data_IF_971841308566
#
_entry.id   IF_971841308566
#
_cell.length_a   1.000
_cell.length_b   1.000
_cell.length_c   1.000
_cell.angle_alpha   90.00
_cell.angle_beta   90.00
_cell.angle_gamma   90.00
#
_symmetry.space_group_name_H-M   'P 1'
#
loop_
_entity.id
_entity.type
_entity.pdbx_description
1 polymer ?
#
# COMPACT_ATOMS: atom_id res chain seq x y z
N UNK A 1 3.31 -9.42 -5.74
CA UNK A 1 4.72 -8.76 -6.61
C UNK A 1 4.31 -7.46 -7.30
N UNK A 2 5.09 -6.53 -7.01
CA UNK A 2 4.84 -5.08 -8.21
C UNK A 2 5.17 -5.55 -9.78
N UNK A 3 5.67 -4.90 -10.59
CA UNK A 3 5.74 -4.93 -11.94
C UNK A 3 7.29 -4.24 -11.78
N UNK A 4 8.09 -4.42 -12.67
CA UNK A 4 9.65 -3.68 -12.55
C UNK A 4 9.57 -2.43 -13.42
N UNK A 5 8.48 -2.18 -13.52
CA UNK A 5 8.15 -0.59 -14.20
C UNK A 5 7.70 0.06 -13.57
N UNK A 6 6.88 -0.49 -12.30
CA UNK A 6 6.57 0.41 -11.22
C UNK A 6 7.34 0.36 -10.08
N UNK A 7 8.41 -0.22 -10.00
CA UNK A 7 9.78 -0.39 -8.92
C UNK A 7 10.21 0.91 -9.50
N UNK A 8 10.69 1.04 -10.65
CA UNK A 8 11.58 2.35 -10.76
C UNK A 8 10.87 3.84 -11.30
N UNK A 9 9.39 3.61 -11.52
CA UNK A 9 8.54 4.63 -10.88
C UNK A 9 8.69 5.10 -9.62
N UNK A 10 8.44 4.49 -8.75
CA UNK A 10 8.17 4.61 -7.35
C UNK A 10 9.62 5.07 -6.58
N UNK A 11 10.42 3.98 -7.39
CA UNK A 11 11.83 4.85 -6.37
C UNK A 11 12.61 6.15 -6.79
N UNK A 12 11.53 6.78 -8.15
CA UNK A 12 12.08 7.70 -8.22
C UNK A 12 11.45 8.81 -7.58
N UNK A 13 10.40 8.93 -7.30
CA UNK A 13 9.10 9.78 -6.45
C UNK A 13 9.43 9.51 -5.01
N UNK A 14 10.17 7.98 -4.05
CA UNK A 14 9.93 8.11 -3.20
C UNK A 14 11.00 7.77 -2.81
N UNK A 15 11.59 8.29 -1.00
CA UNK A 15 12.60 7.93 -0.77
C UNK A 15 12.53 6.52 0.11
N UNK A 16 13.97 5.79 -0.03
CA UNK A 16 13.68 3.94 0.23
C UNK A 16 12.88 3.77 1.57
N UNK A 17 12.89 4.69 2.62
CA UNK A 17 11.91 3.89 3.82
C UNK A 17 10.61 4.39 2.98
N UNK A 18 9.80 5.53 2.50
CA UNK A 18 8.71 5.44 2.12
C UNK A 18 8.21 4.05 0.99
N UNK A 19 9.44 3.66 0.19
CA UNK A 19 9.27 2.65 -0.74
C UNK A 19 9.16 1.51 -0.11
N UNK A 20 9.88 1.31 0.82
CA UNK A 20 9.41 -0.14 1.78
C UNK A 20 8.44 0.33 2.40
N UNK A 21 7.89 1.19 3.16
CA UNK A 21 6.63 1.26 3.63
C UNK A 21 5.53 0.85 2.89
N UNK A 22 5.95 1.30 2.07
CA UNK A 22 4.57 1.21 0.62
C UNK A 22 4.65 -0.46 0.03
N UNK A 23 5.67 -1.40 -0.24
CA UNK A 23 5.78 -2.91 -0.53
C UNK A 23 4.99 -3.37 0.47
N UNK A 24 5.26 -3.27 1.97
CA UNK A 24 4.58 -3.62 3.15
C UNK A 24 3.28 -3.31 2.74
N UNK A 25 3.09 -2.01 2.90
CA UNK A 25 1.58 -1.87 2.81
C UNK A 25 0.63 -2.66 1.60
N UNK A 26 1.47 -2.71 0.39
CA UNK A 26 0.68 -3.21 -0.94
C UNK A 26 0.40 -4.78 -0.34
N UNK A 27 1.64 -5.13 -0.16
CA UNK A 27 1.37 -6.91 0.33
C UNK A 27 0.40 -7.05 1.42
N UNK A 28 -0.06 -6.00 2.40
CA UNK A 28 -0.91 -6.28 3.49
C UNK A 28 -2.42 -5.86 2.71
N UNK A 29 -2.27 -4.85 1.62
CA UNK A 29 -3.42 -4.86 1.22
C UNK A 29 -3.88 -5.98 0.19
N UNK A 30 -3.04 -6.46 -0.65
CA UNK A 30 -2.91 -7.51 -1.67
C UNK A 30 -3.31 -9.00 -0.42
N UNK A 31 -2.93 -9.55 0.74
CA UNK A 31 -3.39 -10.44 1.44
C UNK A 31 -5.27 -10.04 2.15
N UNK A 32 -5.21 -8.61 2.71
CA UNK A 32 -6.10 -8.68 2.85
C UNK A 32 -7.10 -7.71 2.22
N UNK A 33 -8.29 -8.41 1.66
CA UNK A 33 -9.31 -7.39 0.34
C UNK A 33 -9.88 -6.28 0.79
N UNK A 34 -10.41 -6.33 2.01
CA UNK A 34 -10.38 -5.13 2.84
C UNK A 34 -9.76 -4.96 4.18
N UNK A 35 -8.88 -3.47 4.06
CA UNK A 35 -8.14 -3.57 5.30
C UNK A 35 -8.86 -1.70 5.72
N UNK A 36 -9.60 -2.28 7.19
CA UNK A 36 -9.11 -0.93 7.85
C UNK A 36 -7.80 -0.24 8.55
N UNK A 37 -7.84 0.73 8.35
CA UNK A 37 -6.30 1.37 8.79
C UNK A 37 -6.41 1.24 10.10
N UNK A 38 -6.84 0.68 11.14
CA UNK A 38 -6.84 -0.05 12.69
C UNK A 38 -5.99 -1.13 12.08
N UNK A 39 -6.74 -1.96 11.26
CA UNK A 39 -5.71 -3.42 10.95
C UNK A 39 -4.49 -3.26 10.46
N UNK A 40 -4.45 -2.12 9.46
CA UNK A 40 -3.31 -2.23 9.02
C UNK A 40 -1.91 -1.52 10.08
N UNK A 41 -2.67 -0.77 11.32
CA UNK A 41 -1.51 -0.15 12.03
C UNK A 41 -1.08 -1.70 12.87
N UNK A 42 -2.06 -2.28 12.90
CA UNK A 42 -1.85 -3.60 14.23
C UNK A 42 -0.68 -4.25 13.36
N UNK A 43 -1.11 -4.47 12.11
CA UNK A 43 -0.36 -5.79 11.24
C UNK A 43 1.21 -5.50 10.79
N UNK A 44 1.17 -3.62 11.13
CA UNK A 44 2.43 -3.27 10.58
C UNK A 44 3.82 -3.33 11.53
N UNK A 45 5.01 -3.96 10.98
CA UNK A 45 6.05 -4.08 11.33
C UNK A 45 7.05 -3.24 12.07
N UNK A 46 6.53 -2.40 12.85
CA UNK A 46 7.01 -1.26 13.04
C UNK A 46 7.12 -1.03 14.96
N UNK A 47 8.08 -1.24 15.58
CA UNK A 47 8.40 -1.72 17.09
C UNK A 47 7.76 -0.12 17.66
N UNK A 48 6.88 1.08 16.96
CA UNK A 48 6.50 1.85 18.08
C UNK A 48 5.00 1.94 18.63
N UNK A 49 4.96 3.16 19.30
CA UNK A 49 3.42 2.71 19.48
C UNK A 49 2.53 2.79 18.96
N UNK A 50 0.88 2.21 18.92
CA UNK A 50 0.29 1.60 18.09
C UNK A 50 -0.48 2.88 17.63
N UNK A 51 -0.48 3.65 18.12
CA UNK A 51 -1.16 5.16 17.92
C UNK A 51 0.10 6.03 17.06
N UNK A 52 1.05 5.99 17.32
CA UNK A 52 2.06 6.21 16.34
C UNK A 52 1.94 6.20 14.68
N UNK A 53 2.26 4.71 14.89
CA UNK A 53 1.79 4.17 13.65
C UNK A 53 1.06 4.33 13.27
N UNK A 54 -0.04 4.32 13.30
CA UNK A 54 -1.60 4.66 12.72
C UNK A 54 -1.72 6.20 12.57
N UNK A 55 -1.03 7.02 12.99
CA UNK A 55 -0.78 8.08 12.28
C UNK A 55 0.36 8.44 11.43
N UNK A 56 1.49 7.64 11.84
CA UNK A 56 2.16 7.92 10.55
C UNK A 56 1.75 7.02 9.29
N UNK A 57 0.99 5.87 9.09
CA UNK A 57 -0.31 5.60 7.99
C UNK A 57 -0.85 6.26 7.28
N UNK A 58 -1.36 6.95 8.41
CA UNK A 58 -2.54 8.33 7.72
C UNK A 58 -1.96 9.61 7.35
N UNK A 59 -0.90 10.41 8.09
CA UNK A 59 -0.17 11.02 7.07
C UNK A 59 0.31 10.17 5.63
N UNK A 60 1.21 8.95 5.71
CA UNK A 60 1.18 8.55 4.48
C UNK A 60 0.49 8.41 3.53
N UNK A 61 -0.85 7.83 4.13
CA UNK A 61 -1.68 7.55 2.75
C UNK A 61 -2.38 9.41 2.42
N UNK A 62 -2.34 9.87 3.62
CA UNK A 62 -3.04 11.41 3.07
C UNK A 62 -2.12 12.38 2.47
N UNK A 63 -0.90 12.61 2.05
CA UNK A 63 0.14 12.95 1.52
C UNK A 63 0.45 12.13 0.48
N UNK A 64 0.41 11.18 -0.10
CA UNK A 64 0.53 10.24 -1.26
C UNK A 64 -0.59 9.93 -1.44
N UNK A 65 -1.43 11.14 -1.75
CA UNK A 65 -2.96 11.29 -2.77
C UNK A 65 -2.94 10.54 -4.01
N UNK A 66 -1.54 10.95 -4.73
CA UNK A 66 -1.26 10.53 -6.11
C UNK A 66 -0.68 9.37 -6.30
N UNK A 67 -0.27 8.70 -5.40
CA UNK A 67 0.43 7.75 -4.98
C UNK A 67 -0.99 6.06 -4.83
N UNK A 68 -1.87 6.98 -4.09
CA UNK A 68 -3.18 6.15 -3.90
C UNK A 68 -4.08 5.81 -5.89
N UNK A 69 -3.90 6.93 -6.19
CA UNK A 69 -3.87 6.74 -7.83
C UNK A 69 -3.64 5.74 -8.40
N UNK A 70 -2.21 5.74 -8.61
CA UNK A 70 -1.62 4.56 -8.83
C UNK A 70 -1.36 3.22 -8.18
N UNK A 71 -1.74 3.47 -7.28
CA UNK A 71 -2.08 2.04 -6.56
C UNK A 71 -2.87 1.31 -6.75
N UNK A 72 -4.81 2.30 -6.99
CA UNK A 72 -5.82 1.57 -7.43
C UNK A 72 -5.71 0.97 -8.69
N UNK A 73 -4.80 1.71 -9.69
CA UNK A 73 -4.75 1.01 -11.01
C UNK A 73 -3.65 -0.29 -10.61
N UNK A 74 -2.77 -0.62 -10.20
CA UNK A 74 -2.05 -1.54 -9.59
C UNK A 74 -3.36 -2.64 -8.79
N UNK A 75 -4.25 -2.19 -8.42
CA UNK A 75 -5.04 -3.21 -7.59
C UNK A 75 -6.12 -3.83 -8.65
N UNK A 76 -6.43 -2.95 -9.76
CA UNK A 76 -7.52 -3.28 -10.75
C UNK A 76 -6.99 -4.36 -11.85
N UNK A 77 -5.80 -4.07 -12.42
CA UNK A 77 -5.49 -5.15 -13.24
C UNK A 77 -5.18 -6.10 -12.81
N UNK A 78 -4.41 -6.59 -11.55
CA UNK A 78 -4.63 -7.75 -10.66
C UNK A 78 -5.68 -8.67 -10.23
N UNK A 79 -6.96 -7.52 -9.14
CA UNK A 79 -8.14 -7.90 -9.74
C UNK A 79 -9.09 -8.38 -10.95
N UNK A 80 -8.12 -8.47 -12.08
CA UNK A 80 -9.38 -9.45 -13.25
C UNK A 80 -9.02 -10.73 -13.43
N UNK A 81 -8.67 -11.73 -12.37
CA UNK A 81 -8.61 -12.92 -11.71
C UNK A 81 -10.50 -13.04 -10.84
N UNK A 82 -11.51 -12.22 -11.80
CA UNK A 82 -13.27 -13.00 -11.17
C UNK A 82 -13.91 -11.71 -12.24
N UNK A 83 -13.86 -11.76 -13.40
CA UNK A 83 -14.94 -11.51 -14.66
C UNK A 83 -15.84 -13.29 -14.31
N UNK A 84 -16.16 -13.43 -13.12
CA UNK A 84 -16.90 -14.43 -13.16
C UNK A 84 -17.97 -14.21 -14.37
N UNK A 85 -17.88 -15.05 -15.40
CA UNK A 85 -19.02 -15.42 -16.37
C UNK A 85 -20.75 -14.64 -15.63
N UNK A 86 -21.19 -13.90 -16.14
CA UNK A 86 -22.30 -13.31 -16.13
C UNK A 86 -22.91 -12.93 -17.76
#
# INVERSE_FOLDING_TARGET
>A
MLPQSYHKIFRKHLSEQQYLTLEILLLLIQAYRQVKLSKLASLFPQPIKYESRKRNLQRFLGINKRFLRLFYGQLIEKCQCNRVVG
#
